data_IF_656340559373
#
_entry.id   IF_656340559373
#
_cell.length_a   1.000
_cell.length_b   1.000
_cell.length_c   1.000
_cell.angle_alpha   90.00
_cell.angle_beta   90.00
_cell.angle_gamma   90.00
#
_symmetry.space_group_name_H-M   'P 1'
#
loop_
_entity.id
_entity.type
_entity.pdbx_description
1 polymer ?
#
# COMPACT_ATOMS: atom_id res chain seq x y z
N UNK A 1 5.86 6.87 0.99
CA UNK A 1 7.52 5.87 0.62
C UNK A 1 6.71 6.55 -1.38
N UNK A 2 7.68 6.79 -1.53
CA UNK A 2 7.88 6.85 -3.24
C UNK A 2 7.92 5.42 -4.10
N UNK A 3 6.77 6.25 -5.18
CA UNK A 3 6.59 5.25 -5.78
C UNK A 3 7.77 4.18 -6.61
N UNK A 4 8.69 5.27 -6.94
CA UNK A 4 9.86 5.02 -7.86
C UNK A 4 11.23 4.53 -6.91
N UNK A 5 10.67 3.96 -5.57
CA UNK A 5 11.64 2.99 -4.62
C UNK A 5 10.95 1.36 -4.29
N UNK A 6 9.55 1.59 -4.62
CA UNK A 6 9.21 0.14 -4.80
C UNK A 6 9.96 -0.40 -5.80
N UNK A 7 10.09 -1.95 -5.23
CA UNK A 7 10.78 -3.13 -5.92
C UNK A 7 9.79 -4.35 -6.25
N UNK A 8 9.28 -4.68 -7.30
CA UNK A 8 8.80 -5.35 -7.50
C UNK A 8 9.00 -6.93 -7.38
N UNK A 9 7.77 -7.76 -6.46
CA UNK A 9 8.09 -8.76 -5.67
C UNK A 9 8.70 -8.51 -4.08
N UNK A 10 8.56 -7.06 -3.55
CA UNK A 10 9.18 -7.04 -2.06
C UNK A 10 7.89 -6.50 -1.72
N UNK A 11 7.59 -7.08 -0.30
CA UNK A 11 6.50 -6.81 0.70
C UNK A 11 6.72 -5.54 1.62
N UNK A 12 5.99 -4.65 1.61
CA UNK A 12 5.65 -3.67 2.36
C UNK A 12 4.69 -3.54 2.93
N UNK A 13 4.20 -2.41 4.24
CA UNK A 13 3.02 -2.65 4.69
C UNK A 13 2.58 -1.09 4.44
N UNK A 14 1.03 -0.97 4.23
CA UNK A 14 -0.14 -0.17 4.01
C UNK A 14 -0.73 0.07 5.18
N UNK A 15 -0.46 1.60 5.84
CA UNK A 15 -1.17 2.10 6.60
C UNK A 15 -2.25 3.02 6.08
N UNK A 16 -3.47 2.76 6.79
CA UNK A 16 -4.40 3.59 6.56
C UNK A 16 -5.76 4.10 7.91
N UNK A 17 -6.23 5.34 7.45
CA UNK A 17 -6.85 5.45 8.73
C UNK A 17 -8.54 4.69 7.96
N UNK A 18 -9.01 4.30 9.05
CA UNK A 18 -10.66 4.14 8.90
C UNK A 18 -11.18 3.94 10.36
N UNK A 19 -13.03 3.87 9.63
CA UNK A 19 -13.65 4.07 11.12
C UNK A 19 -14.36 2.95 11.44
N UNK A 20 -14.19 2.21 12.97
CA UNK A 20 -14.65 1.19 13.36
C UNK A 20 -15.39 1.34 14.83
N UNK A 21 -16.63 1.01 14.50
CA UNK A 21 -17.59 1.38 15.95
C UNK A 21 -17.67 2.90 16.14
N UNK A 22 -17.81 3.80 14.99
CA UNK A 22 -17.90 5.36 15.94
C UNK A 22 -16.31 5.80 15.91
N UNK A 23 -15.54 5.00 15.80
CA UNK A 23 -13.85 5.57 16.45
C UNK A 23 -12.89 5.40 14.84
N UNK A 24 -12.11 6.22 14.79
CA UNK A 24 -10.92 6.53 13.60
C UNK A 24 -10.22 5.68 14.31
N UNK A 25 -9.64 4.50 13.21
CA UNK A 25 -8.36 3.20 14.19
C UNK A 25 -7.80 3.29 12.90
N UNK A 26 -6.26 3.27 13.08
CA UNK A 26 -5.25 2.92 11.77
C UNK A 26 -5.11 1.07 11.77
N UNK A 27 -5.67 1.11 10.60
CA UNK A 27 -5.09 -0.56 10.01
C UNK A 27 -4.04 -0.37 9.30
N UNK A 28 -3.32 -1.51 9.42
CA UNK A 28 -2.49 -2.04 9.10
C UNK A 28 -2.44 -3.48 8.03
N UNK A 29 -1.65 -3.45 6.70
CA UNK A 29 -1.87 -4.71 6.56
C UNK A 29 -0.60 -4.62 5.40
N UNK A 30 -0.15 -6.15 5.13
CA UNK A 30 0.99 -6.83 4.39
C UNK A 30 0.45 -6.38 2.76
N UNK A 31 1.31 -5.98 1.81
CA UNK A 31 1.27 -6.08 0.52
C UNK A 31 2.09 -6.29 -0.05
N UNK A 32 2.21 -6.84 -1.63
CA UNK A 32 3.59 -7.25 -2.44
C UNK A 32 3.26 -6.64 -3.58
N UNK A 33 4.29 -6.03 -3.53
CA UNK A 33 4.79 -5.15 -5.33
C UNK A 33 4.65 -5.71 -6.37
N UNK A 34 3.64 -5.89 -7.50
CA UNK A 34 3.54 -6.45 -8.22
C UNK A 34 3.75 -5.93 -9.61
N UNK A 35 3.63 -4.31 -10.11
CA UNK A 35 4.16 -3.57 -10.75
C UNK A 35 3.82 -2.34 -10.18
N UNK A 36 4.74 -1.57 -11.20
CA UNK A 36 5.19 0.13 -10.89
C UNK A 36 4.60 0.49 -11.80
N UNK A 37 3.68 1.40 -12.54
CA UNK A 37 2.84 2.23 -13.10
C UNK A 37 2.86 3.27 -13.17
N UNK A 38 2.72 4.01 -14.49
CA UNK A 38 3.03 5.64 -14.81
C UNK A 38 1.96 6.18 -13.76
N UNK A 39 0.38 5.74 -13.72
CA UNK A 39 -0.08 6.44 -12.58
C UNK A 39 -0.19 5.58 -10.92
N UNK A 40 0.63 4.70 -10.56
CA UNK A 40 0.69 4.27 -9.28
C UNK A 40 1.25 2.75 -9.17
N UNK A 41 0.78 2.09 -8.59
CA UNK A 41 1.66 0.24 -8.83
C UNK A 41 0.62 -0.27 -8.48
N UNK A 42 0.58 -1.54 -8.87
CA UNK A 42 -0.55 -2.64 -8.35
C UNK A 42 0.29 -3.62 -7.26
N UNK A 43 -0.46 -3.86 -6.38
CA UNK A 43 -0.37 -4.86 -5.10
C UNK A 43 -0.99 -5.86 -5.14
N UNK A 44 -0.24 -6.78 -4.54
CA UNK A 44 -1.17 -8.26 -3.76
C UNK A 44 -1.45 -7.86 -2.67
N UNK A 45 -2.80 -8.59 -2.18
CA UNK A 45 -3.05 -7.95 -0.82
C UNK A 45 -3.77 -9.51 -0.53
N UNK A 46 -2.78 -10.30 -0.20
CA UNK A 46 -3.52 -11.36 0.29
C UNK A 46 -4.57 -12.24 -0.59
N UNK A 47 -5.46 -11.58 -0.68
CA UNK A 47 -6.90 -12.42 -1.49
C UNK A 47 -6.98 -11.56 -2.90
N UNK A 48 -6.37 -10.25 -2.86
CA UNK A 48 -6.84 -9.90 -4.58
C UNK A 48 -5.79 -8.57 -4.80
N UNK A 49 -6.55 -8.08 -5.90
CA UNK A 49 -5.01 -7.54 -6.48
C UNK A 49 -5.63 -5.59 -6.06
N UNK A 50 -4.66 -4.85 -5.33
CA UNK A 50 -5.14 -3.20 -4.97
C UNK A 50 -4.30 -2.84 -5.93
N UNK A 51 -5.10 -1.95 -6.33
CA UNK A 51 -4.26 -0.10 -7.56
C UNK A 51 -4.34 0.40 -6.72
N UNK A 52 -2.94 1.11 -6.29
CA UNK A 52 -2.94 2.21 -5.52
C UNK A 52 -2.27 3.48 -6.13
N UNK A 53 -2.75 4.55 -5.79
CA UNK A 53 -2.20 5.98 -6.94
C UNK A 53 -0.74 6.31 -6.20
N UNK A 54 0.00 7.22 -7.39
CA UNK A 54 1.18 7.93 -6.56
C UNK A 54 0.97 8.64 -4.88
N UNK A 55 -0.18 9.41 -5.08
CA UNK A 55 -0.63 9.76 -3.92
C UNK A 55 -0.90 9.14 -2.76
N UNK A 56 -1.50 7.80 -2.95
CA UNK A 56 -1.63 6.60 -1.94
C UNK A 56 -0.55 5.99 -1.86
N UNK A 57 0.28 5.69 -2.37
CA UNK A 57 1.91 5.23 -2.02
C UNK A 57 2.31 6.43 -1.44
N UNK A 58 2.35 7.41 -1.68
CA UNK A 58 3.29 8.46 -0.72
C UNK A 58 3.03 8.33 0.72
N UNK A 59 1.13 8.66 0.70
CA UNK A 59 0.50 8.42 2.58
C UNK A 59 0.74 7.56 3.09
N UNK A 60 0.83 6.29 2.68
CA UNK A 60 0.06 5.19 3.24
C UNK A 60 0.85 4.07 3.05
N UNK A 61 2.08 4.01 2.28
CA UNK A 61 2.52 2.47 2.32
C UNK A 61 4.06 2.89 2.76
N UNK A 62 4.79 1.77 3.59
CA UNK A 62 6.01 2.19 4.21
C UNK A 62 6.72 1.13 4.31
N UNK A 63 7.95 1.27 4.02
CA UNK A 63 9.10 -0.14 4.11
C UNK A 63 9.04 -1.18 5.30
N UNK A 64 9.46 -2.45 4.92
CA UNK A 64 8.78 -3.16 6.41
C UNK A 64 10.46 -3.76 6.27
N UNK A 65 10.60 -3.44 7.73
CA UNK A 65 11.92 -3.32 8.15
C UNK A 65 11.69 -4.58 8.82
#
# INVERSE_FOLDING_TARGET
MDKNKLTPGKKYLRKRKTTYAGKEVEAESWIECMQVTPVGAVFWNSDDLLKLTDEQIEKEVREAK
#
